data_IF_926962999014
#
_entry.id   IF_926962999014
#
_cell.length_a   1.000
_cell.length_b   1.000
_cell.length_c   1.000
_cell.angle_alpha   90.00
_cell.angle_beta   90.00
_cell.angle_gamma   90.00
#
_symmetry.space_group_name_H-M   'P 1'
#
loop_
_entity.id
_entity.type
_entity.pdbx_description
1 polymer ?
#
# COMPACT_ATOMS: atom_id res chain seq x y z
N UNK A 1 21.71 5.46 1.35
CA UNK A 1 20.99 6.67 2.09
C UNK A 1 19.63 7.01 2.31
N UNK A 2 19.83 7.71 1.17
CA UNK A 2 18.07 8.38 0.51
C UNK A 2 16.59 7.78 1.42
N UNK A 3 16.45 6.11 1.27
CA UNK A 3 15.43 5.27 1.56
C UNK A 3 15.20 5.34 3.42
N UNK A 4 15.89 5.94 3.68
CA UNK A 4 16.21 5.13 5.58
C UNK A 4 15.59 6.63 5.71
N UNK A 5 16.33 7.39 5.27
CA UNK A 5 15.53 9.15 5.63
C UNK A 5 15.03 9.69 4.79
N UNK A 6 13.99 9.77 4.52
CA UNK A 6 13.30 10.39 3.18
C UNK A 6 13.23 12.35 3.23
N UNK A 7 13.19 12.65 2.35
CA UNK A 7 12.98 14.36 2.58
C UNK A 7 11.41 14.58 2.92
N UNK A 8 10.83 13.47 2.72
CA UNK A 8 9.02 13.61 2.36
C UNK A 8 8.88 12.40 3.48
N UNK A 9 8.24 12.46 4.21
CA UNK A 9 7.83 10.99 5.07
C UNK A 9 6.25 10.79 4.61
N UNK A 10 5.87 11.32 3.60
CA UNK A 10 4.63 11.21 2.60
C UNK A 10 4.84 10.21 1.26
N UNK A 11 6.18 10.21 1.08
CA UNK A 11 6.86 9.82 -0.51
C UNK A 11 6.34 8.14 -0.24
N UNK A 12 5.22 7.74 -0.92
CA UNK A 12 4.78 6.01 -0.95
C UNK A 12 5.33 5.62 -1.46
N UNK A 13 5.81 5.96 -2.79
CA UNK A 13 6.57 5.04 -3.79
C UNK A 13 8.05 4.83 -3.40
N UNK A 14 8.66 6.28 -2.54
CA UNK A 14 9.75 5.59 -1.68
C UNK A 14 9.84 4.70 -0.82
N UNK A 15 8.89 4.55 -0.15
CA UNK A 15 8.60 3.62 1.03
C UNK A 15 8.09 2.46 0.74
N UNK A 16 7.27 2.27 -0.98
CA UNK A 16 7.45 0.94 -1.74
C UNK A 16 8.50 0.28 -2.19
N UNK A 17 9.58 1.00 -2.64
CA UNK A 17 11.01 1.08 -2.97
C UNK A 17 11.68 0.32 -1.52
N UNK A 18 11.52 1.27 -0.62
CA UNK A 18 12.41 0.59 0.22
C UNK A 18 11.75 -1.13 1.23
N UNK A 19 10.85 -1.33 0.95
CA UNK A 19 10.18 -2.41 1.14
C UNK A 19 10.75 -3.33 0.62
N UNK A 20 10.18 -3.26 -1.03
CA UNK A 20 11.30 -4.39 -1.62
C UNK A 20 12.29 -4.07 -1.67
N UNK A 21 13.29 -3.07 -1.24
CA UNK A 21 14.58 -3.89 -0.89
C UNK A 21 15.24 -4.74 -0.18
N UNK A 22 14.44 -4.09 1.46
CA UNK A 22 14.22 -5.42 2.41
C UNK A 22 13.76 -6.85 1.80
N UNK A 23 12.75 -6.94 1.38
CA UNK A 23 12.22 -8.18 0.30
C UNK A 23 13.42 -8.61 -0.24
N UNK A 24 14.11 -8.21 -1.14
CA UNK A 24 15.16 -8.37 -1.88
C UNK A 24 16.47 -9.40 -0.93
N UNK A 25 16.73 -8.55 -0.13
CA UNK A 25 17.97 -8.72 0.62
C UNK A 25 17.56 -9.93 1.64
N UNK A 26 16.54 -9.78 2.48
CA UNK A 26 16.30 -11.33 3.08
C UNK A 26 16.28 -12.50 1.97
N UNK A 27 15.73 -12.41 0.68
CA UNK A 27 16.11 -13.92 -0.10
C UNK A 27 17.33 -13.63 -0.53
N UNK A 28 18.37 -13.02 -0.95
CA UNK A 28 19.79 -13.30 -0.98
C UNK A 28 20.25 -13.59 0.27
N UNK A 29 20.08 -13.58 1.57
CA UNK A 29 20.51 -13.90 2.98
C UNK A 29 20.19 -14.90 3.33
N UNK A 30 19.06 -15.82 2.60
CA UNK A 30 18.62 -16.98 2.54
C UNK A 30 19.63 -18.61 2.35
N UNK A 31 20.54 -17.75 1.58
CA UNK A 31 21.52 -19.08 1.02
C UNK A 31 23.29 -18.64 1.86
N UNK A 32 23.14 -17.53 3.10
CA UNK A 32 23.84 -17.15 4.02
C UNK A 32 23.97 -18.14 4.94
N UNK A 33 22.79 -17.66 5.31
CA UNK A 33 21.77 -18.52 6.72
C UNK A 33 22.38 -19.91 6.62
N UNK A 34 22.30 -20.66 5.55
CA UNK A 34 22.42 -22.25 5.69
C UNK A 34 23.91 -22.17 5.42
N UNK A 35 24.78 -21.53 5.89
CA UNK A 35 25.93 -22.09 5.63
C UNK A 35 26.90 -21.68 6.74
N UNK A 36 26.27 -21.59 7.47
CA UNK A 36 26.28 -20.24 9.02
C UNK A 36 27.46 -20.78 9.94
N UNK A 37 28.65 -22.21 9.53
CA UNK A 37 29.61 -22.23 10.48
C UNK A 37 30.63 -21.50 10.80
N UNK A 38 30.60 -20.23 10.41
CA UNK A 38 31.72 -18.72 10.70
C UNK A 38 31.05 -17.86 10.71
N UNK A 39 29.70 -17.55 11.27
CA UNK A 39 28.71 -17.03 11.37
C UNK A 39 28.65 -16.14 12.69
N UNK A 40 29.13 -14.81 13.38
CA UNK A 40 28.77 -14.33 14.75
C UNK A 40 27.18 -14.14 15.25
N UNK A 41 27.22 -14.60 16.22
CA UNK A 41 25.73 -14.53 17.23
C UNK A 41 24.77 -13.55 16.70
N UNK A 42 25.50 -12.37 16.51
CA UNK A 42 24.72 -11.13 17.26
C UNK A 42 24.36 -11.04 15.40
N UNK A 43 25.18 -11.06 14.23
CA UNK A 43 25.03 -11.51 12.75
C UNK A 43 23.64 -12.18 12.82
N UNK A 44 23.75 -13.30 13.04
CA UNK A 44 22.56 -14.17 12.80
C UNK A 44 21.52 -13.83 13.40
N UNK A 45 21.42 -13.20 14.45
CA UNK A 45 19.98 -12.20 15.17
C UNK A 45 19.24 -11.54 14.29
N UNK A 46 20.32 -10.33 13.87
CA UNK A 46 20.33 -9.59 12.85
C UNK A 46 19.59 -10.16 11.07
N UNK A 47 19.97 -11.17 10.92
CA UNK A 47 19.49 -11.65 9.61
C UNK A 47 18.20 -12.50 9.66
N UNK A 48 18.36 -12.48 11.16
CA UNK A 48 16.76 -13.41 11.60
C UNK A 48 15.72 -12.82 11.23
N UNK A 49 16.11 -11.40 12.34
CA UNK A 49 15.02 -10.01 12.29
C UNK A 49 15.05 -9.68 10.96
N UNK A 50 15.93 -9.31 10.20
CA UNK A 50 15.86 -8.76 8.80
C UNK A 50 14.39 -10.19 8.03
N UNK A 51 14.58 -11.18 7.82
CA UNK A 51 14.36 -12.16 7.42
C UNK A 51 12.30 -12.29 7.85
N UNK A 52 12.44 -12.26 9.85
CA UNK A 52 10.93 -12.10 9.77
C UNK A 52 10.56 -10.45 9.49
N UNK A 53 10.94 -9.68 9.56
CA UNK A 53 10.33 -7.91 9.15
C UNK A 53 9.54 -8.54 7.35
N UNK A 54 10.77 -8.83 6.78
CA UNK A 54 10.39 -9.44 4.87
C UNK A 54 9.32 -9.74 4.94
N UNK A 55 9.28 -11.03 5.66
CA UNK A 55 8.41 -12.21 5.81
C UNK A 55 6.60 -11.23 5.86
N UNK A 56 6.69 -10.61 7.43
CA UNK A 56 6.17 -9.63 7.41
C UNK A 56 5.41 -8.44 6.30
N UNK A 57 6.45 -7.52 5.73
CA UNK A 57 6.00 -6.85 5.04
C UNK A 57 5.47 -7.15 3.67
N UNK A 58 6.28 -8.24 3.38
CA UNK A 58 5.89 -9.05 1.92
C UNK A 58 4.72 -9.21 1.92
N UNK A 59 4.33 -9.99 3.41
CA UNK A 59 2.42 -10.50 3.50
C UNK A 59 1.62 -9.30 3.34
N UNK A 60 2.18 -8.43 3.52
CA UNK A 60 0.87 -6.50 3.04
C UNK A 60 1.08 -6.29 1.87
N UNK A 61 2.26 -5.90 1.41
CA UNK A 61 2.41 -5.86 -0.02
C UNK A 61 2.00 -6.17 -1.05
N UNK A 62 2.45 -6.99 -1.40
CA UNK A 62 2.56 -8.38 -2.17
C UNK A 62 0.99 -8.40 -3.08
N UNK A 63 0.27 -8.20 -1.88
CA UNK A 63 -1.48 -8.58 -2.57
C UNK A 63 -1.85 -7.38 -3.39
N UNK A 64 -0.93 -6.09 -3.25
CA UNK A 64 -1.62 -4.97 -3.92
C UNK A 64 -0.37 -4.55 -5.11
N UNK A 65 0.35 -4.83 -4.90
CA UNK A 65 1.39 -4.59 -6.54
C UNK A 65 1.66 -5.97 -7.18
N UNK A 66 1.25 -7.27 -7.12
CA UNK A 66 1.60 -8.17 -7.78
C UNK A 66 0.27 -8.70 -8.59
N UNK A 67 -0.46 -7.96 -9.10
CA UNK A 67 -1.82 -8.50 -10.68
C UNK A 67 -1.72 -9.84 -11.18
N UNK A 68 -0.61 -10.54 -11.16
CA UNK A 68 -0.62 -11.83 -11.22
C UNK A 68 -1.50 -13.29 -10.15
N UNK A 69 -1.46 -12.66 -9.10
CA UNK A 69 -1.71 -13.44 -8.19
C UNK A 69 -3.40 -13.43 -8.13
N UNK A 70 -4.04 -14.55 -8.10
CA UNK A 70 -5.63 -14.79 -7.98
C UNK A 70 -5.86 -14.09 -6.63
N UNK A 71 -7.15 -13.92 -6.40
CA UNK A 71 -7.98 -13.12 -4.79
C UNK A 71 -7.69 -14.22 -4.18
N UNK A 72 -7.71 -15.88 -4.00
CA UNK A 72 -7.31 -16.09 -2.99
C UNK A 72 -6.10 -16.68 -2.72
N UNK A 73 -5.11 -16.27 -3.04
CA UNK A 73 -4.01 -16.16 -3.03
C UNK A 73 -3.81 -14.80 -2.10
N UNK A 74 -4.09 -13.19 -2.47
CA UNK A 74 -3.94 -11.78 -1.98
C UNK A 74 -4.58 -12.66 -0.70
N UNK A 75 -5.76 -12.63 -0.65
CA UNK A 75 -6.37 -12.55 1.08
C UNK A 75 -5.77 -14.04 1.92
N UNK A 76 -5.27 -14.83 1.47
CA UNK A 76 -3.93 -15.75 2.25
C UNK A 76 -2.46 -15.01 2.49
N UNK A 77 -1.77 -14.27 1.86
CA UNK A 77 -1.17 -13.60 1.84
C UNK A 77 -1.19 -12.19 3.06
N UNK A 78 -2.51 -11.77 2.91
CA UNK A 78 -3.13 -10.52 4.21
C UNK A 78 -4.01 -11.42 5.31
N UNK A 79 -3.87 -12.36 5.11
CA UNK A 79 -3.97 -13.79 6.51
C UNK A 79 -2.88 -13.76 6.82
N UNK A 80 -1.76 -14.06 6.80
CA UNK A 80 -0.28 -14.37 6.51
C UNK A 80 0.27 -12.91 7.45
N UNK A 81 -0.02 -11.96 6.68
CA UNK A 81 0.19 -10.71 7.52
C UNK A 81 -0.35 -10.72 8.93
N UNK A 82 -1.84 -11.02 9.02
CA UNK A 82 -2.70 -10.47 10.02
C UNK A 82 -2.08 -10.95 11.55
N UNK A 83 -1.47 -12.51 11.28
CA UNK A 83 -1.19 -13.39 12.10
C UNK A 83 0.12 -12.72 12.67
N UNK A 84 1.26 -12.72 11.38
CA UNK A 84 2.51 -12.45 11.86
C UNK A 84 2.31 -10.91 12.47
N UNK A 85 1.91 -9.94 12.21
CA UNK A 85 1.60 -8.87 13.04
C UNK A 85 1.08 -9.08 14.55
N UNK A 86 0.23 -9.77 14.43
CA UNK A 86 -0.56 -10.08 15.79
C UNK A 86 0.70 -10.62 17.08
N UNK A 87 1.40 -12.00 16.27
CA UNK A 87 2.21 -12.18 16.94
C UNK A 87 3.35 -11.25 17.45
N UNK A 88 3.71 -10.44 16.59
CA UNK A 88 4.80 -9.64 16.84
C UNK A 88 4.59 -8.28 17.25
N UNK A 89 3.43 -7.73 17.44
CA UNK A 89 2.52 -7.26 18.39
C UNK A 89 2.63 -7.58 19.91
N UNK A 90 1.93 -8.76 19.77
CA UNK A 90 1.80 -9.40 21.37
C UNK A 90 2.77 -9.28 21.91
N UNK A 91 4.17 -9.95 21.11
CA UNK A 91 5.44 -9.88 22.03
C UNK A 91 5.98 -8.54 22.19
N UNK A 92 6.15 -7.72 21.64
CA UNK A 92 6.85 -6.51 22.02
C UNK A 92 6.27 -5.08 21.48
N UNK A 93 5.05 -5.35 21.38
CA UNK A 93 3.78 -4.11 21.42
C UNK A 93 4.23 -2.94 20.59
N UNK A 94 4.71 -2.23 20.77
CA UNK A 94 4.86 -0.48 20.91
C UNK A 94 6.12 -0.57 20.63
N UNK A 95 6.85 -1.22 21.01
CA UNK A 95 8.45 -1.16 20.46
C UNK A 95 8.92 -1.84 18.93
N UNK A 96 7.54 -2.44 18.72
CA UNK A 96 7.58 -3.28 17.30
C UNK A 96 6.81 -2.06 16.08
N UNK A 97 5.61 -2.11 16.70
CA UNK A 97 5.27 -0.84 15.73
C UNK A 97 4.15 -0.18 16.71
N UNK A 98 4.18 1.24 15.90
CA UNK A 98 2.97 2.09 16.89
C UNK A 98 1.50 1.29 16.71
N UNK A 99 0.62 1.51 17.95
CA UNK A 99 -0.78 1.10 18.13
C UNK A 99 -1.36 1.90 16.46
N UNK A 100 -1.36 3.14 16.18
CA UNK A 100 -2.11 3.28 15.06
C UNK A 100 -1.63 2.69 13.69
N UNK A 101 -0.56 2.66 13.52
CA UNK A 101 -0.22 1.46 12.42
C UNK A 101 -0.45 -0.29 12.51
N UNK A 102 -0.64 -0.71 13.88
CA UNK A 102 -1.13 -1.87 13.82
C UNK A 102 -2.69 -2.06 13.53
N UNK A 103 -3.34 -0.82 14.16
CA UNK A 103 -4.81 -0.90 14.17
C UNK A 103 -5.01 -0.53 12.57
N UNK A 104 -4.24 0.34 11.85
CA UNK A 104 -5.04 0.97 10.56
C UNK A 104 -4.54 -0.61 9.67
N UNK A 105 -3.22 -1.44 9.62
CA UNK A 105 -3.16 -2.62 9.10
C UNK A 105 -4.00 -3.24 8.86
N UNK A 106 -4.10 -3.96 10.47
CA UNK A 106 -5.43 -5.04 10.67
C UNK A 106 -6.85 -4.30 9.87
N UNK A 107 -7.39 -3.31 10.36
CA UNK A 107 -8.70 -2.92 9.52
C UNK A 107 -8.45 -2.98 8.17
N UNK A 108 -7.58 -3.10 7.39
CA UNK A 108 -7.44 -2.51 6.15
C UNK A 108 -7.38 -4.10 5.57
N UNK A 109 -6.71 -5.23 6.14
CA UNK A 109 -7.11 -6.75 6.09
C UNK A 109 -8.71 -6.98 6.16
N UNK A 110 -8.63 -6.69 7.42
CA UNK A 110 -10.42 -6.74 7.93
C UNK A 110 -11.29 -6.38 6.86
N UNK A 111 -11.18 -5.44 6.62
CA UNK A 111 -11.99 -4.68 5.53
C UNK A 111 -11.84 -5.32 4.20
N UNK A 112 -10.24 -5.94 3.30
CA UNK A 112 -10.73 -6.63 2.70
C UNK A 112 -10.99 -7.93 2.51
N UNK A 113 -11.55 -8.98 3.62
CA UNK A 113 -12.08 -9.83 4.22
C UNK A 113 -13.70 -9.86 4.31
N UNK A 114 -14.03 -8.79 4.30
CA UNK A 114 -15.26 -8.16 4.42
C UNK A 114 -15.96 -8.01 3.11
N UNK A 115 -15.63 -7.36 2.71
CA UNK A 115 -15.86 -7.18 1.45
C UNK A 115 -15.66 -8.57 0.36
N UNK A 116 -14.84 -8.57 0.15
CA UNK A 116 -14.48 -10.27 -0.45
C UNK A 116 -15.75 -11.24 -0.02
N UNK A 117 -15.89 -11.49 0.80
CA UNK A 117 -17.39 -11.86 1.76
C UNK A 117 -19.01 -11.21 1.13
N UNK A 118 -18.90 -9.82 1.29
CA UNK A 118 -19.93 -9.27 1.33
C UNK A 118 -20.41 -9.35 -0.70
N UNK A 119 -19.64 -9.23 -1.29
CA UNK A 119 -19.68 -9.69 -2.62
C UNK A 119 -20.13 -11.00 -3.23
N UNK A 120 -19.55 -12.22 -2.70
CA UNK A 120 -19.18 -13.62 -2.65
C UNK A 120 -21.50 -13.86 -2.31
N UNK A 121 -21.75 -12.72 -1.43
CA UNK A 121 -23.44 -12.87 -1.17
C UNK A 121 -24.16 -12.16 -2.09
N UNK A 122 -23.36 -11.13 -2.69
CA UNK A 122 -23.80 -10.42 -3.66
C UNK A 122 -24.16 -10.95 -4.59
N UNK A 123 -22.92 -11.03 -5.87
CA UNK A 123 -23.00 -11.59 -7.01
C UNK A 123 -22.12 -12.54 -7.22
N UNK A 124 -21.56 -13.79 -6.65
CA UNK A 124 -20.41 -15.02 -6.48
C UNK A 124 -19.65 -14.77 -7.86
N UNK A 125 -20.47 -14.46 -9.23
CA UNK A 125 -20.10 -14.50 -10.53
C UNK A 125 -18.77 -13.21 -10.82
N UNK A 126 -19.64 -11.94 -10.42
CA UNK A 126 -18.91 -10.83 -10.44
C UNK A 126 -17.21 -10.54 -9.98
N UNK A 127 -16.47 -10.24 -10.71
CA UNK A 127 -15.37 -9.71 -10.51
C UNK A 127 -14.69 -9.01 -9.26
N UNK A 128 -13.68 -9.51 -8.21
CA UNK A 128 -13.48 -8.74 -7.53
C UNK A 128 -11.93 -8.42 -7.16
N UNK A 129 -11.72 -6.85 -7.38
CA UNK A 129 -10.21 -6.41 -6.90
C UNK A 129 -10.12 -6.01 -6.11
N UNK A 130 -8.97 -6.19 -5.44
CA UNK A 130 -8.15 -5.44 -3.76
C UNK A 130 -7.92 -3.75 -4.06
N UNK A 131 -7.94 -3.27 -5.18
CA UNK A 131 -7.59 -1.94 -5.51
C UNK A 131 -9.15 -1.30 -5.36
N UNK A 132 -10.40 -2.08 -5.68
CA UNK A 132 -11.93 -1.50 -5.17
C UNK A 132 -11.71 -1.29 -4.21
N UNK A 133 -11.55 -1.46 -2.90
CA UNK A 133 -11.45 -1.96 -1.46
C UNK A 133 -10.68 -0.26 -0.80
N UNK A 134 -9.80 0.33 -1.45
CA UNK A 134 -9.14 1.21 -1.27
C UNK A 134 -9.56 3.04 -1.37
N UNK A 135 -8.85 3.62 -0.61
CA UNK A 135 -9.76 4.88 -0.42
C UNK A 135 -9.31 6.06 -1.35
N UNK A 136 -7.99 5.66 -2.56
CA UNK A 136 -7.37 6.20 -3.96
C UNK A 136 -8.75 7.05 -4.58
N UNK A 137 -9.78 6.04 -4.46
CA UNK A 137 -11.11 7.17 -5.26
C UNK A 137 -11.41 8.41 -4.91
N UNK A 138 -11.55 8.15 -3.45
CA UNK A 138 -12.13 9.62 -2.75
C UNK A 138 -10.84 10.29 -2.16
N UNK A 139 -9.71 9.94 -2.19
CA UNK A 139 -8.67 10.94 -1.91
C UNK A 139 -8.68 11.86 -3.52
N UNK A 140 -8.71 11.27 -4.57
CA UNK A 140 -8.92 12.05 -6.12
C UNK A 140 -10.47 13.26 -6.05
N UNK A 141 -11.11 12.31 -5.26
CA UNK A 141 -12.34 13.23 -5.23
C UNK A 141 -11.84 14.77 -4.04
N UNK A 142 -11.44 14.47 -3.39
CA UNK A 142 -11.15 15.31 -2.04
C UNK A 142 -9.72 16.21 -2.79
N UNK A 143 -8.83 15.56 -3.49
CA UNK A 143 -7.78 16.69 -4.47
C UNK A 143 -9.11 17.45 -5.10
N UNK A 144 -9.98 16.95 -6.37
CA UNK A 144 -10.85 17.45 -7.10
C UNK A 144 -11.27 18.71 -6.17
N UNK A 145 -11.96 18.21 -5.33
CA UNK A 145 -13.06 19.49 -3.89
C UNK A 145 -11.96 20.61 -4.16
N UNK A 146 -10.52 20.37 -3.76
CA UNK A 146 -9.31 21.36 -3.26
C UNK A 146 -9.41 22.21 -4.40
N UNK A 147 -8.85 21.53 -5.51
CA UNK A 147 -8.58 22.12 -6.76
C UNK A 147 -9.82 23.13 -7.09
N UNK A 148 -11.08 22.91 -7.31
CA UNK A 148 -12.38 23.92 -7.47
C UNK A 148 -11.80 25.05 -6.73
N UNK A 149 -11.77 25.14 -5.24
CA UNK A 149 -11.89 26.42 -4.75
C UNK A 149 -10.36 27.03 -4.82
N UNK A 150 -9.82 27.00 -5.76
CA UNK A 150 -8.34 27.31 -6.58
C UNK A 150 -7.28 28.16 -5.27
N UNK A 151 -7.36 29.31 -5.07
CA UNK A 151 -6.61 29.89 -3.62
C UNK A 151 -7.09 29.85 -2.98
N UNK A 152 -7.74 29.21 -2.41
CA UNK A 152 -9.56 28.95 -1.31
C UNK A 152 -8.94 27.93 -0.78
N UNK A 153 -7.99 27.15 -0.29
CA UNK A 153 -8.23 25.59 0.00
C UNK A 153 -8.75 25.40 0.75
N UNK A 154 -8.99 26.36 2.08
CA UNK A 154 -9.62 26.85 3.04
C UNK A 154 -11.02 27.04 2.92
N UNK A 155 -11.86 26.24 1.96
CA UNK A 155 -13.64 26.28 1.94
C UNK A 155 -14.51 26.23 3.49
N UNK A 156 -15.45 27.31 3.38
CA UNK A 156 -16.19 26.98 4.33
C UNK A 156 -17.18 25.43 4.08
N UNK A 157 -17.52 25.38 5.00
CA UNK A 157 -18.92 23.62 4.76
C UNK A 157 -19.76 23.75 3.91
N UNK A 158 -20.13 25.07 3.63
CA UNK A 158 -21.43 25.72 2.56
C UNK A 158 -20.50 25.12 1.38
N UNK A 159 -19.49 26.04 1.14
CA UNK A 159 -18.53 25.87 0.10
C UNK A 159 -17.93 24.90 -0.21
N UNK A 160 -17.65 24.18 0.77
CA UNK A 160 -17.13 22.45 0.52
C UNK A 160 -18.13 21.75 -0.37
N UNK A 161 -19.62 22.01 0.50
CA UNK A 161 -20.43 20.66 -0.06
C UNK A 161 -21.12 21.31 -1.56
N UNK A 162 -20.33 22.30 -2.38
CA UNK A 162 -21.20 22.89 -3.37
C UNK A 162 -19.83 22.41 -4.23
N UNK A 163 -18.43 22.76 -3.98
CA UNK A 163 -17.30 22.21 -4.71
C UNK A 163 -17.42 20.86 -4.67
N UNK A 164 -17.91 19.40 -4.19
CA UNK A 164 -17.47 18.32 -3.51
C UNK A 164 -18.88 17.64 -5.07
N UNK A 165 -20.07 18.78 -4.68
CA UNK A 165 -20.89 18.40 -6.36
C UNK A 165 -20.56 18.55 -7.33
N UNK A 166 -20.05 20.09 -7.81
CA UNK A 166 -19.24 19.94 -9.00
C UNK A 166 -18.59 18.80 -9.49
N UNK A 167 -17.25 18.34 -7.78
CA UNK A 167 -16.25 17.50 -8.23
C UNK A 167 -16.48 16.29 -8.77
N UNK A 168 -17.90 15.95 -8.26
CA UNK A 168 -18.47 14.21 -8.46
C UNK A 168 -18.95 15.17 -9.92
N UNK A 169 -19.68 15.58 -10.74
CA UNK A 169 -20.28 15.92 -11.58
C UNK A 169 -18.85 15.78 -12.77
N UNK A 170 -17.70 16.49 -12.68
CA UNK A 170 -16.35 16.66 -13.24
C UNK A 170 -15.89 14.86 -13.04
N UNK A 171 -15.44 14.08 -11.89
CA UNK A 171 -15.69 12.97 -11.80
C UNK A 171 -16.49 12.02 -12.67
N UNK A 172 -17.69 12.12 -12.60
CA UNK A 172 -18.76 11.30 -13.74
C UNK A 172 -18.56 11.58 -15.30
N UNK A 173 -18.11 12.48 -15.47
CA UNK A 173 -17.69 13.10 -16.81
C UNK A 173 -16.05 11.94 -17.08
N UNK A 174 -15.26 12.58 -16.86
CA UNK A 174 -14.09 11.51 -16.48
C UNK A 174 -14.25 10.45 -16.90
N UNK A 175 -14.95 9.51 -15.79
CA UNK A 175 -15.02 8.25 -15.74
C UNK A 175 -15.72 7.92 -17.01
N UNK A 176 -16.73 9.00 -17.99
CA UNK A 176 -17.27 8.36 -19.18
C UNK A 176 -16.65 8.87 -20.41
N UNK A 177 -15.73 9.84 -20.34
CA UNK A 177 -14.50 10.01 -20.70
C UNK A 177 -13.18 9.53 -20.61
N UNK A 178 -12.57 8.61 -20.81
CA UNK A 178 -11.17 8.23 -20.10
C UNK A 178 -10.09 8.54 -20.72
N UNK A 179 -10.15 9.78 -22.08
CA UNK A 179 -9.51 10.28 -22.76
C UNK A 179 -9.30 11.13 -22.67
N UNK A 180 -9.92 12.07 -21.61
CA UNK A 180 -10.17 13.48 -21.17
C UNK A 180 -8.88 13.81 -19.97
N UNK A 181 -9.54 12.62 -18.94
CA UNK A 181 -8.92 12.75 -17.78
C UNK A 181 -8.31 10.63 -17.71
N UNK A 182 -7.08 10.26 -17.81
CA UNK A 182 -6.56 9.19 -17.63
C UNK A 182 -6.42 8.85 -16.94
N UNK A 183 -6.45 9.29 -15.36
CA UNK A 183 -6.35 9.24 -13.99
C UNK A 183 -4.90 9.13 -14.05
N UNK A 184 -4.12 9.72 -12.61
CA UNK A 184 -3.02 9.00 -12.44
C UNK A 184 -2.91 7.49 -12.97
N UNK A 185 -1.75 7.93 -14.17
CA UNK A 185 -1.57 6.68 -14.14
C UNK A 185 -0.61 5.77 -13.50
N UNK A 186 -1.20 4.88 -12.83
CA UNK A 186 -0.37 3.79 -12.00
C UNK A 186 1.17 3.71 -12.41
N UNK A 187 1.90 3.48 -11.45
CA UNK A 187 3.26 3.64 -11.78
C UNK A 187 3.63 2.29 -12.65
N UNK A 188 4.10 2.85 -14.13
CA UNK A 188 4.59 1.63 -14.70
C UNK A 188 5.70 1.24 -13.82
N UNK A 189 5.30 0.18 -13.01
CA UNK A 189 6.39 -0.97 -13.01
C UNK A 189 7.28 -1.37 -14.22
N UNK A 190 7.59 -0.74 -15.30
CA UNK A 190 8.78 -0.76 -15.89
C UNK A 190 10.29 -0.66 -14.84
N UNK A 191 10.70 -1.84 -14.49
CA UNK A 191 11.91 -1.62 -13.93
C UNK A 191 12.95 -0.81 -15.27
N UNK A 192 13.36 0.52 -14.61
CA UNK A 192 14.24 1.16 -14.96
C UNK A 192 14.89 2.13 -14.19
N UNK A 193 15.93 1.97 -13.71
CA UNK A 193 16.79 3.05 -13.07
C UNK A 193 16.50 4.26 -13.65
N UNK A 194 16.56 5.60 -13.48
CA UNK A 194 17.19 6.66 -13.88
C UNK A 194 16.09 7.18 -15.59
N UNK A 195 15.19 7.50 -14.76
CA UNK A 195 14.68 8.92 -15.68
C UNK A 195 14.04 9.94 -14.71
N UNK A 196 14.81 10.75 -14.28
CA UNK A 196 14.74 12.25 -13.93
C UNK A 196 14.44 13.46 -14.77
N UNK A 197 13.92 14.30 -14.86
CA UNK A 197 13.04 15.02 -15.60
C UNK A 197 11.93 15.35 -16.94
N UNK A 198 11.04 15.57 -16.24
CA UNK A 198 10.45 17.04 -16.65
C UNK A 198 9.88 16.81 -18.71
N UNK A 199 8.76 16.83 -18.35
CA UNK A 199 7.91 17.96 -19.05
C UNK A 199 6.96 17.83 -19.99
N UNK A 200 6.05 18.75 -19.39
CA UNK A 200 4.88 19.41 -19.89
C UNK A 200 3.59 18.62 -20.59
#
# INVERSE_FOLDING_TARGET
>A
MKLLHPDDPQDVPRAVELILAIIQLSKSHHTLLSNSFSMDIDTCADLKSITLLSALIESFLTPFIDTTLSLFNQIRYLSRYSHLAFAFFHAQRRSFMCYQLYYDTQMAVKNVIFCCTKQQILDPNAPFYLGDVDDDPLEILFGRTHMIGGHNSACSFAQAIDHLGAAKDIDGVFKRHPDIDPGHRRLKLTRHEGVDHINR
#
